data_IF_232087896686
#
_entry.id   IF_232087896686
#
_cell.length_a   1.000
_cell.length_b   1.000
_cell.length_c   1.000
_cell.angle_alpha   90.00
_cell.angle_beta   90.00
_cell.angle_gamma   90.00
#
_symmetry.space_group_name_H-M   'P 1'
#
loop_
_entity.id
_entity.type
_entity.pdbx_description
1 polymer ?
#
# COMPACT_ATOMS: atom_id res chain seq x y z
N UNK A 1 48.14 82.04 3.58
CA UNK A 1 48.86 81.66 4.43
C UNK A 1 47.88 81.38 5.71
N UNK A 2 47.70 80.14 6.37
CA UNK A 2 47.82 80.17 7.88
C UNK A 2 46.97 79.94 8.68
N UNK A 3 46.85 78.63 9.34
CA UNK A 3 46.15 78.46 10.84
C UNK A 3 44.57 78.83 11.46
N UNK A 4 43.77 77.35 11.54
CA UNK A 4 43.53 76.75 12.48
C UNK A 4 43.01 77.33 13.64
N UNK A 5 42.18 76.90 14.06
CA UNK A 5 41.81 76.11 15.48
C UNK A 5 39.95 75.86 15.64
N UNK A 6 40.05 74.91 16.53
CA UNK A 6 39.23 74.49 17.36
C UNK A 6 38.05 74.28 17.56
N UNK A 7 37.99 72.98 18.50
CA UNK A 7 36.75 73.13 19.20
C UNK A 7 35.53 72.47 18.49
N UNK A 8 35.36 70.69 18.71
CA UNK A 8 34.79 69.92 20.59
C UNK A 8 33.37 70.31 19.68
N UNK A 9 32.60 69.39 19.01
CA UNK A 9 31.06 69.24 19.89
C UNK A 9 30.51 67.64 19.92
N UNK A 10 30.44 67.25 20.71
CA UNK A 10 29.49 66.07 21.65
C UNK A 10 29.05 64.83 20.36
N UNK A 11 29.42 63.45 21.11
CA UNK A 11 28.43 62.67 21.02
C UNK A 11 26.47 62.49 20.53
N UNK A 12 26.67 61.63 19.55
CA UNK A 12 25.01 61.36 19.48
C UNK A 12 24.75 59.45 19.65
N UNK A 13 24.45 59.30 20.66
CA UNK A 13 24.05 57.52 20.73
C UNK A 13 23.31 57.06 19.91
N UNK A 14 23.75 56.42 18.62
CA UNK A 14 23.20 55.41 17.93
C UNK A 14 22.57 53.94 18.42
N UNK A 15 21.42 54.21 18.86
CA UNK A 15 20.31 52.78 18.67
C UNK A 15 21.03 51.67 18.49
N UNK A 16 21.07 51.12 18.90
CA UNK A 16 21.14 49.42 18.69
C UNK A 16 20.05 48.43 17.95
N UNK A 17 20.10 48.85 16.93
CA UNK A 17 18.93 47.91 16.22
C UNK A 17 19.41 46.56 16.74
N UNK A 18 18.16 46.00 17.20
CA UNK A 18 18.10 44.47 17.77
C UNK A 18 17.67 43.83 16.27
N UNK A 19 18.40 43.95 15.17
CA UNK A 19 17.86 42.92 13.82
C UNK A 19 17.80 41.46 14.45
N UNK A 20 16.58 40.66 15.19
CA UNK A 20 16.77 39.17 14.88
C UNK A 20 16.50 38.28 13.74
N UNK A 21 17.23 37.51 13.03
CA UNK A 21 16.86 36.89 11.97
C UNK A 21 15.83 36.36 12.00
N UNK A 22 14.35 36.72 11.69
CA UNK A 22 13.40 35.91 11.23
C UNK A 22 13.72 34.69 10.94
N UNK A 23 13.55 33.50 11.50
CA UNK A 23 13.84 32.08 10.60
C UNK A 23 12.62 31.84 10.69
N UNK A 24 11.92 32.29 9.09
CA UNK A 24 11.12 31.60 8.56
C UNK A 24 10.97 29.86 8.69
N UNK A 25 10.80 29.48 9.56
CA UNK A 25 10.15 28.12 9.96
C UNK A 25 8.96 27.88 9.02
N UNK A 26 9.23 27.68 7.58
CA UNK A 26 8.11 27.60 6.82
C UNK A 26 7.44 25.94 7.46
N UNK A 27 6.04 25.85 7.71
CA UNK A 27 5.77 24.25 8.11
C UNK A 27 5.91 23.41 7.17
N UNK A 28 6.83 22.49 7.41
CA UNK A 28 6.92 21.66 6.12
C UNK A 28 5.71 20.84 5.82
N UNK A 29 5.09 20.77 4.69
CA UNK A 29 3.81 20.67 4.21
C UNK A 29 3.98 19.65 4.60
N UNK A 30 2.88 19.26 5.48
CA UNK A 30 2.69 17.39 5.51
C UNK A 30 2.39 16.84 4.63
N UNK A 31 2.68 15.66 4.32
CA UNK A 31 2.11 14.78 3.12
C UNK A 31 0.45 15.42 2.86
N UNK A 32 -0.01 15.14 1.46
CA UNK A 32 -1.18 15.47 1.20
C UNK A 32 -1.71 14.49 1.50
N UNK A 33 -2.97 14.31 2.27
CA UNK A 33 -3.71 12.85 2.07
C UNK A 33 -3.59 12.40 1.29
N UNK A 34 -3.15 11.69 0.56
CA UNK A 34 -3.45 10.99 -0.72
C UNK A 34 -4.66 10.42 -0.60
N UNK A 35 -5.71 10.96 -1.39
CA UNK A 35 -7.22 11.34 -1.67
C UNK A 35 -7.24 9.38 -1.96
N UNK A 36 -7.85 8.99 -0.65
CA UNK A 36 -7.78 7.44 -0.53
C UNK A 36 -8.40 7.33 -1.73
N UNK A 37 -8.50 6.92 -3.04
CA UNK A 37 -9.61 6.41 -3.74
C UNK A 37 -10.24 5.50 -3.57
N UNK A 38 -11.60 5.52 -3.93
CA UNK A 38 -12.48 4.27 -3.75
C UNK A 38 -12.27 2.97 -4.41
N UNK A 39 -12.16 2.04 -3.84
CA UNK A 39 -11.37 0.26 -4.76
C UNK A 39 -12.28 0.52 -6.03
N UNK A 40 -11.73 -0.09 -6.87
CA UNK A 40 -12.46 -0.24 -8.31
C UNK A 40 -13.01 -1.49 -8.33
N UNK A 41 -12.61 -2.44 -7.43
CA UNK A 41 -12.81 -3.95 -7.02
C UNK A 41 -13.22 -3.63 -5.46
N UNK A 42 -14.71 -4.19 -5.51
CA UNK A 42 -14.48 -5.30 -3.78
C UNK A 42 -14.10 -6.57 -3.99
N UNK A 43 -13.47 -6.73 -3.10
CA UNK A 43 -12.95 -8.05 -3.15
C UNK A 43 -14.05 -9.15 -1.66
N UNK A 44 -14.70 -8.52 -1.25
CA UNK A 44 -15.32 -9.22 -0.33
C UNK A 44 -16.31 -10.30 -0.88
N UNK A 45 -16.18 -11.41 -0.33
CA UNK A 45 -16.77 -12.80 -0.45
C UNK A 45 -16.24 -13.82 -0.55
N UNK A 46 -16.70 -15.11 -1.70
CA UNK A 46 -16.03 -16.21 -2.10
C UNK A 46 -15.65 -16.34 -3.14
N UNK A 47 -14.44 -16.59 -4.17
CA UNK A 47 -14.22 -16.50 -4.92
C UNK A 47 -13.38 -18.11 -5.30
N UNK A 48 -13.76 -18.63 -6.97
CA UNK A 48 -13.07 -19.72 -7.27
C UNK A 48 -12.05 -19.08 -8.24
N UNK A 49 -10.81 -19.65 -7.63
CA UNK A 49 -9.73 -19.35 -8.49
C UNK A 49 -10.16 -20.19 -10.21
N UNK A 50 -9.91 -19.31 -10.67
CA UNK A 50 -10.14 -19.73 -12.39
C UNK A 50 -9.21 -19.74 -13.38
N UNK A 51 -7.68 -19.21 -13.13
CA UNK A 51 -6.27 -19.75 -13.51
C UNK A 51 -5.46 -18.59 -12.88
N UNK A 52 -4.32 -19.01 -13.27
CA UNK A 52 -3.13 -18.47 -12.35
C UNK A 52 -2.04 -18.40 -13.77
N UNK A 53 -1.29 -17.73 -14.07
CA UNK A 53 -0.15 -16.89 -15.31
C UNK A 53 -1.28 -17.17 -16.28
N UNK A 54 -2.71 -17.17 -16.72
CA UNK A 54 -2.90 -17.09 -17.79
C UNK A 54 -3.40 -18.48 -18.44
N UNK A 55 -2.79 -19.61 -17.39
CA UNK A 55 -3.71 -20.78 -17.73
C UNK A 55 -4.39 -21.15 -17.15
N UNK A 56 -5.72 -21.69 -17.48
CA UNK A 56 -7.08 -22.02 -17.08
C UNK A 56 -7.00 -23.53 -15.63
N UNK A 57 -7.43 -22.98 -14.92
CA UNK A 57 -7.19 -23.93 -13.59
C UNK A 57 -8.88 -25.02 -13.51
N UNK A 58 -8.11 -25.83 -14.27
CA UNK A 58 -8.87 -27.02 -14.64
C UNK A 58 -8.95 -28.53 -13.75
N UNK A 59 -8.88 -28.27 -13.34
CA UNK A 59 -8.44 -29.88 -11.87
C UNK A 59 -9.78 -30.19 -11.41
N UNK A 60 -9.69 -31.93 -10.98
CA UNK A 60 -10.45 -32.65 -10.40
C UNK A 60 -11.14 -32.05 -9.38
N UNK A 61 -11.13 -30.63 -8.79
CA UNK A 61 -11.19 -30.30 -7.81
C UNK A 61 -11.10 -28.51 -7.82
N UNK A 62 -11.82 -27.58 -7.15
CA UNK A 62 -11.73 -26.29 -7.30
C UNK A 62 -10.95 -25.23 -6.42
N UNK A 63 -9.51 -24.60 -6.46
CA UNK A 63 -10.16 -24.07 -5.17
C UNK A 63 -10.67 -22.83 -4.86
N UNK A 64 -10.96 -22.79 -3.66
CA UNK A 64 -11.67 -21.22 -3.17
C UNK A 64 -11.45 -20.18 -2.38
N UNK A 65 -11.24 -19.17 -2.42
CA UNK A 65 -10.61 -18.13 -1.30
C UNK A 65 -11.86 -17.49 -0.65
N UNK A 66 -11.82 -17.23 0.18
CA UNK A 66 -12.51 -15.86 0.88
C UNK A 66 -11.37 -14.85 1.21
N UNK A 67 -12.35 -13.92 1.61
CA UNK A 67 -12.05 -12.82 1.40
C UNK A 67 -12.95 -11.67 2.18
N UNK A 68 -12.28 -10.93 2.66
CA UNK A 68 -12.75 -9.69 3.87
C UNK A 68 -12.33 -7.91 3.15
N UNK A 69 -12.59 -7.16 4.27
CA UNK A 69 -12.10 -5.67 3.35
C UNK A 69 -10.82 -5.60 3.39
N UNK A 70 -9.91 -6.60 3.93
CA UNK A 70 -8.51 -6.42 3.92
C UNK A 70 -7.46 -7.68 3.87
N UNK A 71 -8.59 -8.82 4.09
CA UNK A 71 -7.82 -9.96 4.25
C UNK A 71 -8.45 -11.25 3.23
N UNK A 72 -7.39 -11.53 2.37
CA UNK A 72 -8.31 -13.18 1.79
C UNK A 72 -6.90 -14.06 1.87
N UNK A 73 -7.99 -15.08 1.95
CA UNK A 73 -7.42 -16.43 2.45
C UNK A 73 -7.81 -18.08 1.88
N UNK A 74 -7.29 -18.88 2.08
CA UNK A 74 -7.83 -20.32 1.32
C UNK A 74 -8.54 -21.03 3.21
N UNK A 75 -9.39 -21.73 2.75
CA UNK A 75 -10.57 -22.37 3.89
C UNK A 75 -9.55 -23.64 3.70
N UNK A 76 -9.61 -24.25 4.81
CA UNK A 76 -9.86 -23.93 6.10
C UNK A 76 -9.05 -22.55 6.84
N UNK A 77 -9.11 -21.55 7.44
CA UNK A 77 -8.62 -20.59 8.41
C UNK A 77 -7.79 -20.81 9.40
N UNK A 78 -7.88 -22.42 9.69
CA UNK A 78 -7.02 -22.61 10.76
C UNK A 78 -5.81 -23.32 10.18
N UNK A 79 -5.63 -23.08 8.83
CA UNK A 79 -4.16 -23.86 8.45
C UNK A 79 -3.51 -22.27 8.00
N UNK A 80 -4.04 -21.04 8.44
CA UNK A 80 -3.22 -20.02 8.55
C UNK A 80 -2.62 -19.73 6.76
N UNK A 81 -3.65 -19.72 6.23
CA UNK A 81 -3.36 -19.73 4.71
C UNK A 81 -4.24 -18.39 3.86
N UNK A 82 -3.01 -17.60 4.32
CA UNK A 82 -3.61 -15.90 4.00
C UNK A 82 -2.69 -14.82 3.57
N UNK A 83 -3.16 -13.87 3.08
CA UNK A 83 -2.94 -12.35 2.46
C UNK A 83 -3.40 -11.46 3.04
N UNK A 84 -3.03 -10.32 4.22
CA UNK A 84 -3.42 -9.06 4.00
C UNK A 84 -3.44 -8.16 2.85
N UNK A 85 -4.11 -7.29 2.44
CA UNK A 85 -3.95 -6.34 1.60
C UNK A 85 -4.78 -4.86 1.65
N UNK A 86 -4.71 -3.95 0.69
CA UNK A 86 -5.50 -2.96 0.46
C UNK A 86 -5.84 -2.93 -0.94
N UNK A 87 -6.78 -2.36 -1.14
CA UNK A 87 -7.03 -2.01 -2.69
C UNK A 87 -7.51 -0.19 -2.78
N UNK A 88 -7.06 0.63 -3.28
CA UNK A 88 -7.18 2.24 -3.94
C UNK A 88 -7.39 2.34 -5.57
N UNK A 89 -8.37 2.75 -5.85
CA UNK A 89 -8.66 2.46 -7.38
C UNK A 89 -8.54 1.12 -7.90
N UNK A 90 -7.78 1.23 -8.95
CA UNK A 90 -7.14 -0.12 -9.50
C UNK A 90 -5.95 -0.67 -8.77
N UNK A 91 -5.24 -0.05 -8.30
CA UNK A 91 -3.86 -0.38 -7.20
C UNK A 91 -4.10 -1.37 -6.29
N UNK A 92 -3.48 -2.65 -6.43
CA UNK A 92 -3.78 -3.77 -5.34
C UNK A 92 -2.19 -3.43 -4.43
N UNK A 93 -2.32 -3.34 -3.48
CA UNK A 93 -1.26 -3.18 -2.26
C UNK A 93 -1.25 -5.01 -1.23
N UNK A 94 -0.28 -5.33 -1.49
CA UNK A 94 0.29 -6.39 -0.45
C UNK A 94 0.53 -5.71 1.03
N UNK A 95 -0.20 -5.98 1.98
CA UNK A 95 0.04 -5.50 3.30
C UNK A 95 1.26 -7.08 3.85
N UNK A 96 2.44 -6.35 4.45
CA UNK A 96 3.27 -7.40 5.42
C UNK A 96 2.26 -7.32 6.68
N UNK A 97 2.21 -9.17 6.67
CA UNK A 97 1.41 -9.54 7.90
C UNK A 97 2.75 -8.93 8.86
N UNK A 98 2.42 -8.57 10.46
CA UNK A 98 3.12 -8.46 11.39
C UNK A 98 4.27 -10.36 11.59
N UNK A 99 5.48 -9.95 11.60
CA UNK A 99 6.67 -11.79 11.43
C UNK A 99 5.94 -12.13 12.40
N UNK A 100 4.51 -12.70 13.15
CA UNK A 100 4.10 -13.71 13.73
C UNK A 100 3.79 -15.41 13.24
N UNK A 101 3.79 -15.65 11.88
CA UNK A 101 3.94 -16.40 10.97
C UNK A 101 2.81 -17.02 10.81
N UNK A 102 2.24 -17.48 10.01
CA UNK A 102 1.17 -18.08 10.11
C UNK A 102 0.71 -19.31 10.67
N UNK A 103 -0.27 -18.68 12.11
CA UNK A 103 -0.34 -19.89 13.05
C UNK A 103 -1.17 -20.69 12.84
N UNK A 104 -1.08 -21.65 11.83
CA UNK A 104 -1.61 -23.38 11.65
C UNK A 104 -1.53 -23.72 13.20
N UNK A 105 -3.13 -23.81 12.93
CA UNK A 105 -4.09 -24.69 14.63
C UNK A 105 -4.50 -25.98 14.09
N UNK A 106 -4.16 -26.14 12.83
CA UNK A 106 -4.72 -27.64 11.98
C UNK A 106 -3.59 -27.70 11.33
N UNK A 107 -3.59 -29.34 11.01
CA UNK A 107 -2.64 -29.88 10.04
C UNK A 107 -3.31 -30.60 9.19
N UNK A 108 -3.10 -30.34 7.70
CA UNK A 108 -3.84 -30.43 6.42
C UNK A 108 -3.09 -30.33 5.49
N UNK A 109 -3.25 -31.21 4.56
CA UNK A 109 -2.68 -30.98 3.11
C UNK A 109 -3.42 -29.72 2.65
N UNK A 110 -2.47 -29.17 1.61
CA UNK A 110 -2.45 -27.74 0.75
C UNK A 110 -3.00 -28.62 -0.76
N UNK A 111 -3.96 -27.59 -1.52
CA UNK A 111 -3.97 -27.66 -2.96
C UNK A 111 -2.06 -27.30 -3.37
N UNK A 112 -1.60 -28.32 -4.55
CA UNK A 112 -0.57 -28.15 -4.98
C UNK A 112 0.09 -26.59 -5.89
N UNK A 113 -1.32 -26.15 -6.29
CA UNK A 113 -1.50 -24.87 -6.47
C UNK A 113 -1.57 -23.58 -5.80
N UNK A 114 -1.75 -23.44 -4.70
CA UNK A 114 -1.72 -22.65 -3.18
C UNK A 114 -0.58 -22.08 -3.26
N UNK A 115 0.78 -22.69 -3.54
CA UNK A 115 1.84 -22.07 -3.38
C UNK A 115 2.08 -20.83 -5.17
N UNK A 116 1.52 -21.30 -5.59
CA UNK A 116 1.59 -20.34 -6.93
C UNK A 116 0.43 -18.93 -7.15
N UNK A 117 -0.88 -19.19 -6.18
CA UNK A 117 -1.51 -18.33 -5.91
C UNK A 117 -1.22 -17.17 -5.14
N UNK A 118 -0.41 -17.26 -3.83
CA UNK A 118 -0.41 -17.00 -2.79
C UNK A 118 1.01 -15.79 -3.41
N UNK A 119 1.84 -16.79 -4.69
CA UNK A 119 2.99 -15.88 -5.18
C UNK A 119 2.24 -14.82 -6.00
N UNK A 120 1.43 -14.84 -6.84
CA UNK A 120 0.38 -13.97 -8.06
C UNK A 120 0.20 -12.94 -6.95
N UNK A 121 -0.86 -13.35 -5.39
CA UNK A 121 -1.20 -11.92 -4.55
C UNK A 121 0.28 -11.23 -4.46
N UNK A 122 1.17 -12.03 -3.73
CA UNK A 122 2.64 -11.30 -3.30
C UNK A 122 3.19 -10.22 -4.26
N UNK A 123 3.37 -10.62 -5.57
CA UNK A 123 3.59 -9.97 -6.80
C UNK A 123 2.57 -8.96 -7.06
N UNK A 124 1.47 -8.87 -6.89
CA UNK A 124 0.37 -8.07 -7.58
C UNK A 124 0.69 -6.31 -7.30
N UNK A 125 0.17 -5.87 -8.30
CA UNK A 125 -0.17 -4.14 -8.04
C UNK A 125 -1.16 -3.58 -8.55
N UNK A 126 -1.89 -4.45 -9.08
CA UNK A 126 -2.93 -3.94 -9.91
C UNK A 126 -4.32 -4.86 -10.05
N UNK A 127 -5.22 -4.62 -9.85
CA UNK A 127 -6.70 -5.29 -9.67
C UNK A 127 -7.80 -4.45 -10.77
N UNK A 128 -8.81 -5.49 -11.18
CA UNK A 128 -9.43 -5.22 -11.94
C UNK A 128 -10.35 -5.84 -12.79
N UNK A 129 -12.09 -5.15 -12.99
CA UNK A 129 -12.70 -5.96 -13.20
C UNK A 129 -12.64 -6.69 -15.10
N UNK A 130 -12.98 -8.00 -14.94
CA UNK A 130 -12.53 -8.30 -16.48
C UNK A 130 -13.88 -8.00 -17.08
N UNK A 131 -14.25 -8.29 -18.30
CA UNK A 131 -15.37 -8.23 -19.35
C UNK A 131 -16.30 -9.72 -19.19
N UNK A 132 -15.89 -10.53 -18.33
CA UNK A 132 -16.14 -11.67 -18.05
C UNK A 132 -17.07 -11.33 -16.55
N UNK A 133 -17.21 -9.93 -16.40
CA UNK A 133 -17.15 -9.85 -14.62
C UNK A 133 -16.35 -10.89 -13.90
N UNK A 134 -15.43 -11.40 -14.20
CA UNK A 134 -14.02 -11.79 -12.78
C UNK A 134 -13.57 -10.97 -12.32
N UNK A 135 -12.49 -11.20 -11.67
CA UNK A 135 -11.92 -10.23 -10.88
C UNK A 135 -10.32 -10.55 -11.66
N UNK A 136 -9.59 -9.91 -11.95
CA UNK A 136 -7.87 -10.11 -12.52
C UNK A 136 -7.18 -9.50 -11.47
N UNK A 137 -6.24 -10.23 -11.09
CA UNK A 137 -5.31 -9.56 -10.21
C UNK A 137 -3.84 -10.20 -10.80
N UNK A 138 -3.29 -9.01 -11.18
CA UNK A 138 -2.32 -8.85 -11.81
C UNK A 138 -0.76 -8.08 -11.00
N UNK A 139 0.40 -8.40 -11.72
CA UNK A 139 1.62 -7.64 -11.09
C UNK A 139 2.63 -8.52 -11.42
N UNK A 140 4.07 -8.16 -10.97
CA UNK A 140 5.23 -8.98 -10.56
C UNK A 140 5.56 -9.69 -12.11
N UNK A 141 5.03 -9.57 -13.32
CA UNK A 141 4.24 -11.13 -14.01
C UNK A 141 3.54 -11.87 -13.62
N UNK A 142 2.81 -11.80 -12.70
CA UNK A 142 2.12 -13.10 -12.39
C UNK A 142 0.80 -12.31 -12.11
N UNK A 143 -0.57 -13.51 -12.75
CA UNK A 143 -2.04 -13.13 -12.65
C UNK A 143 -2.55 -14.14 -11.83
N UNK A 144 -3.53 -13.76 -11.27
CA UNK A 144 -4.86 -14.60 -10.87
C UNK A 144 -6.07 -14.24 -11.16
N UNK A 145 -7.28 -14.96 -11.78
CA UNK A 145 -8.10 -15.14 -12.34
C UNK A 145 -9.42 -15.51 -11.35
N UNK A 146 -10.17 -14.76 -10.54
CA UNK A 146 -11.20 -15.19 -9.79
C UNK A 146 -12.60 -15.23 -10.03
N UNK A 147 -13.13 -15.72 -10.18
CA UNK A 147 -14.67 -15.98 -10.33
C UNK A 147 -15.56 -16.05 -9.13
N UNK A 148 -16.57 -15.03 -8.74
CA UNK A 148 -17.39 -14.70 -7.40
C UNK A 148 -18.04 -16.36 -7.31
N UNK A 149 -18.27 -16.98 -5.96
CA UNK A 149 -19.14 -18.43 -6.09
C UNK A 149 -20.55 -17.77 -5.16
#
# INVERSE_FOLDING_TARGET
>A
MLKAAIALFLATMLASGCDAPQQNSSPAAAPDPLTAQAPAVDLTGEWRVAGIDGAELDGAYGIALSADDGHIWWEPGCAGQGRLFAISGNEFHRIASPDTGPQMVCDIGFPDELAQIWRAIDAADTIERTAQNGVLITGGGHSLLLFSQ
#
